data_IF_600586959511
#
_entry.id   IF_600586959511
#
_cell.length_a   1.000
_cell.length_b   1.000
_cell.length_c   1.000
_cell.angle_alpha   90.00
_cell.angle_beta   90.00
_cell.angle_gamma   90.00
#
_symmetry.space_group_name_H-M   'P 1'
#
loop_
_entity.id
_entity.type
_entity.pdbx_description
1 polymer ?
#
# COMPACT_ATOMS: atom_id res chain seq x y z
N UNK A 1 6.32 5.32 -13.94
CA UNK A 1 5.23 4.74 -13.04
C UNK A 1 5.37 3.28 -13.58
N UNK A 2 5.20 2.47 -11.97
CA UNK A 2 5.70 0.91 -12.29
C UNK A 2 4.16 0.38 -13.60
N UNK A 3 4.37 -0.62 -14.52
CA UNK A 3 3.29 -1.05 -14.92
C UNK A 3 2.94 -2.19 -14.40
N UNK A 4 1.23 -2.51 -14.78
CA UNK A 4 1.01 -3.87 -14.31
C UNK A 4 1.82 -4.92 -13.89
N UNK A 5 2.43 -5.58 -14.87
CA UNK A 5 3.26 -6.95 -14.16
C UNK A 5 4.42 -6.31 -13.35
N UNK A 6 4.81 -5.29 -12.92
CA UNK A 6 5.78 -4.66 -12.09
C UNK A 6 5.17 -4.94 -10.49
N UNK A 7 3.55 -3.99 -10.77
CA UNK A 7 2.45 -4.04 -9.66
C UNK A 7 2.10 -5.62 -9.09
N UNK A 8 1.75 -6.27 -10.21
CA UNK A 8 1.32 -8.12 -9.61
C UNK A 8 2.67 -8.54 -9.17
N UNK A 9 4.43 -8.04 -8.90
CA UNK A 9 5.51 -8.76 -8.70
C UNK A 9 5.42 -8.41 -7.19
N UNK A 10 4.84 -6.92 -6.90
CA UNK A 10 4.95 -6.17 -5.68
C UNK A 10 3.31 -6.79 -5.42
N UNK A 11 2.64 -7.21 -5.45
CA UNK A 11 1.41 -7.37 -4.85
C UNK A 11 1.56 -8.99 -4.39
N UNK A 12 2.21 -9.91 -5.34
CA UNK A 12 2.37 -11.55 -4.94
C UNK A 12 3.27 -11.11 -3.66
N UNK A 13 4.08 -10.26 -3.42
CA UNK A 13 5.63 -10.52 -2.19
C UNK A 13 5.23 -10.08 -0.98
N UNK A 14 4.04 -8.98 -1.31
CA UNK A 14 3.52 -8.44 0.07
C UNK A 14 2.43 -9.82 0.75
N UNK A 15 1.66 -10.49 -0.22
CA UNK A 15 0.46 -11.04 0.47
C UNK A 15 1.08 -12.23 1.63
N UNK A 16 2.04 -12.40 1.41
CA UNK A 16 2.91 -13.38 2.08
C UNK A 16 2.95 -12.58 3.26
N UNK A 17 3.42 -11.45 4.21
CA UNK A 17 3.51 -10.73 4.89
C UNK A 17 2.57 -9.77 5.50
N UNK A 18 1.66 -9.10 4.89
CA UNK A 18 0.49 -8.55 5.28
C UNK A 18 -0.77 -8.87 5.54
N UNK A 19 -0.97 -9.96 4.74
CA UNK A 19 -2.73 -10.45 5.03
C UNK A 19 -3.07 -11.24 6.10
N UNK A 20 -3.80 -10.89 6.48
CA UNK A 20 -4.47 -10.87 7.84
C UNK A 20 -3.72 -10.13 9.34
N UNK A 21 -3.11 -9.43 9.02
CA UNK A 21 -2.78 -8.42 10.12
C UNK A 21 -3.27 -6.96 9.96
N UNK A 22 -3.13 -6.71 11.25
CA UNK A 22 -4.11 -5.53 11.58
C UNK A 22 -2.97 -4.04 11.99
N UNK A 23 -3.44 -3.20 11.20
CA UNK A 23 -2.41 -1.92 11.13
C UNK A 23 -2.86 -1.15 12.24
N UNK A 24 -2.05 -1.02 13.50
CA UNK A 24 -1.98 -0.62 14.42
C UNK A 24 -1.68 1.55 14.57
N UNK A 25 -1.02 1.66 13.66
CA UNK A 25 -1.12 2.88 13.88
C UNK A 25 -0.35 3.11 12.14
N UNK A 26 -0.45 4.36 11.68
CA UNK A 26 0.11 5.39 10.22
C UNK A 26 0.34 6.52 10.23
N UNK A 27 1.84 6.63 9.62
CA UNK A 27 2.27 8.06 9.98
C UNK A 27 2.15 8.78 8.17
N UNK A 28 1.88 9.97 8.22
CA UNK A 28 1.30 10.74 6.75
C UNK A 28 2.73 11.26 6.41
N UNK A 29 3.80 11.09 5.83
CA UNK A 29 4.63 12.21 5.47
C UNK A 29 4.45 13.32 4.76
N UNK A 30 4.01 12.60 4.08
CA UNK A 30 3.19 13.95 2.67
C UNK A 30 1.83 13.66 2.32
N UNK A 31 1.07 14.60 2.50
CA UNK A 31 -0.05 15.01 2.48
C UNK A 31 -0.65 14.48 1.13
N UNK A 32 0.31 14.42 -0.36
CA UNK A 32 -0.46 14.05 -1.38
C UNK A 32 -0.67 12.43 -1.63
N UNK A 33 0.38 11.78 -0.44
CA UNK A 33 -0.36 10.19 -1.12
C UNK A 33 -1.55 9.66 -0.28
N UNK A 34 -2.27 10.60 0.34
CA UNK A 34 -3.46 10.08 0.96
C UNK A 34 -4.46 11.28 0.37
N UNK A 35 -4.58 11.92 -0.91
CA UNK A 35 -5.34 12.71 -1.34
C UNK A 35 -6.45 12.68 -1.58
N UNK A 36 -6.74 11.09 -2.03
CA UNK A 36 -7.99 10.39 -2.46
C UNK A 36 -8.77 9.96 -1.47
N UNK A 37 -8.10 9.79 -0.68
CA UNK A 37 -8.69 9.36 0.80
C UNK A 37 -10.18 9.78 1.22
N UNK A 38 -11.18 9.36 1.25
CA UNK A 38 -12.52 9.82 1.83
C UNK A 38 -12.76 10.15 3.36
N UNK A 39 -12.38 10.89 3.91
CA UNK A 39 -12.43 10.86 5.59
C UNK A 39 -14.01 11.11 5.93
#
# INVERSE_FOLDING_TARGET
>A
MPELPEVEVVRRGLERWVSGRTVTEVEVLHPRAVRRHLA
#
